data_IF_555077993637
#
_entry.id   IF_555077993637
#
_cell.length_a   1.000
_cell.length_b   1.000
_cell.length_c   1.000
_cell.angle_alpha   90.00
_cell.angle_beta   90.00
_cell.angle_gamma   90.00
#
_symmetry.space_group_name_H-M   'P 1'
#
loop_
_entity.id
_entity.type
_entity.pdbx_description
1 polymer ?
#
# COMPACT_ATOMS: atom_id res chain seq x y z
N UNK A 1 -10.72 -9.69 9.60
CA UNK A 1 -10.43 -8.28 10.34
C UNK A 1 -11.99 -7.75 10.68
N UNK A 2 -12.83 -7.64 9.67
CA UNK A 2 -13.81 -6.58 9.38
C UNK A 2 -15.08 -7.41 9.98
N UNK A 3 -15.76 -8.67 9.25
CA UNK A 3 -16.18 -9.53 9.76
C UNK A 3 -16.07 -9.67 11.57
N UNK A 4 -15.01 -9.65 11.94
CA UNK A 4 -14.97 -9.92 13.34
C UNK A 4 -15.26 -8.51 14.03
N UNK A 5 -15.46 -7.62 13.69
CA UNK A 5 -15.88 -6.18 14.44
C UNK A 5 -17.42 -6.02 13.73
N UNK A 6 -17.98 -7.31 13.20
CA UNK A 6 -19.47 -7.19 12.89
C UNK A 6 -20.46 -6.71 11.48
N UNK A 7 -19.10 -6.37 10.90
CA UNK A 7 -19.46 -5.36 9.36
C UNK A 7 -19.43 -6.66 8.58
N UNK A 8 -20.13 -6.89 7.68
CA UNK A 8 -20.10 -7.92 6.47
C UNK A 8 -19.42 -7.29 5.39
N UNK A 9 -18.65 -7.23 4.91
CA UNK A 9 -18.08 -6.65 3.80
C UNK A 9 -17.68 -7.17 2.66
N UNK A 10 -18.34 -8.18 2.49
CA UNK A 10 -18.59 -9.04 1.25
C UNK A 10 -20.19 -8.44 0.82
N UNK A 11 -20.97 -7.64 1.99
CA UNK A 11 -22.32 -7.09 1.21
C UNK A 11 -22.36 -5.51 0.68
N UNK A 12 -20.51 -5.01 1.16
CA UNK A 12 -20.11 -3.54 0.85
C UNK A 12 -19.86 -3.97 -0.82
N UNK A 13 -20.71 -4.12 -1.47
CA UNK A 13 -20.49 -4.43 -3.01
C UNK A 13 -21.04 -3.52 -3.55
N UNK A 14 -20.73 -2.96 -5.23
CA UNK A 14 -21.34 -2.27 -6.33
C UNK A 14 -20.85 -2.71 -7.58
N UNK A 15 -21.97 -2.57 -8.71
CA UNK A 15 -21.42 -3.28 -10.10
C UNK A 15 -20.90 -1.60 -10.89
N UNK A 16 -20.19 -1.54 -10.71
CA UNK A 16 -19.14 -0.87 -12.24
C UNK A 16 -18.62 -0.95 -13.04
N UNK A 17 -18.78 -0.69 -14.46
CA UNK A 17 -18.71 -1.14 -15.59
C UNK A 17 -18.34 -2.84 -15.81
N UNK A 18 -19.60 -3.49 -14.92
CA UNK A 18 -19.93 -4.98 -15.29
C UNK A 18 -18.65 -5.74 -14.28
N UNK A 19 -18.36 -4.58 -13.44
CA UNK A 19 -17.26 -5.39 -12.44
C UNK A 19 -17.65 -5.04 -11.22
N UNK A 20 -17.39 -6.26 -10.05
CA UNK A 20 -18.11 -6.13 -8.69
C UNK A 20 -16.96 -5.68 -7.89
N UNK A 21 -17.42 -4.39 -7.33
CA UNK A 21 -16.64 -3.45 -6.74
C UNK A 21 -16.66 -3.63 -5.42
N UNK A 22 -15.87 -4.19 -4.77
CA UNK A 22 -15.79 -4.59 -2.46
C UNK A 22 -15.31 -3.58 -2.94
N UNK A 23 -16.42 -2.41 -2.40
CA UNK A 23 -15.63 -0.94 -1.90
C UNK A 23 -15.63 -0.93 -0.15
N UNK A 24 -16.20 -1.99 0.69
CA UNK A 24 -15.49 -1.49 1.88
C UNK A 24 -13.86 -2.26 2.13
N UNK A 25 -13.39 -3.16 1.67
CA UNK A 25 -11.89 -3.62 1.63
C UNK A 25 -10.82 -2.38 0.36
N UNK A 26 -11.91 -1.78 -0.38
CA UNK A 26 -10.83 -1.10 -0.76
C UNK A 26 -10.96 0.25 0.34
N UNK A 27 -11.44 0.54 0.89
CA UNK A 27 -12.10 1.89 2.04
C UNK A 27 -11.00 1.57 2.56
N UNK A 28 -10.94 0.51 2.82
CA UNK A 28 -9.50 0.22 4.41
C UNK A 28 -7.94 -0.10 3.63
N UNK A 29 -8.40 -0.37 2.37
CA UNK A 29 -6.28 -0.44 1.75
C UNK A 29 -6.18 0.74 1.81
N UNK A 30 -7.43 2.15 1.18
CA UNK A 30 -6.57 3.52 1.01
C UNK A 30 -6.31 4.06 2.70
N UNK A 31 -7.23 3.69 3.88
CA UNK A 31 -6.78 4.64 4.93
C UNK A 31 -5.60 3.89 5.15
N UNK A 32 -4.89 2.96 5.36
CA UNK A 32 -3.84 1.88 5.19
C UNK A 32 -2.72 2.52 4.97
N UNK A 33 -3.05 3.00 3.45
CA UNK A 33 -2.28 3.47 2.65
C UNK A 33 -1.89 4.50 3.20
N UNK A 34 -2.80 5.64 3.43
CA UNK A 34 -2.50 6.96 3.94
C UNK A 34 -1.92 7.16 5.16
N UNK A 35 -1.81 6.12 5.96
CA UNK A 35 -1.34 6.17 7.54
C UNK A 35 -0.12 5.79 7.13
N UNK A 36 0.39 4.67 6.13
CA UNK A 36 1.79 3.93 5.96
C UNK A 36 2.45 5.17 5.30
N UNK A 37 2.16 5.81 4.07
CA UNK A 37 2.56 7.05 3.76
C UNK A 37 2.63 8.11 4.76
N UNK A 38 1.99 8.52 5.71
CA UNK A 38 2.63 9.27 6.31
C UNK A 38 3.56 8.91 7.77
N UNK A 39 3.54 7.70 7.75
CA UNK A 39 4.78 6.88 8.87
C UNK A 39 6.12 6.86 7.82
N UNK A 40 6.07 6.25 6.39
CA UNK A 40 7.13 6.93 5.48
C UNK A 40 7.91 8.18 5.51
N UNK A 41 7.22 9.43 5.56
CA UNK A 41 7.04 10.92 5.26
C UNK A 41 7.96 11.26 6.94
N UNK A 42 7.63 10.42 7.91
CA UNK A 42 7.98 11.60 9.17
C UNK A 42 9.61 10.28 9.29
N UNK A 43 9.82 9.04 9.02
CA UNK A 43 10.66 8.18 8.81
C UNK A 43 11.93 8.83 7.96
N UNK A 44 11.77 9.17 6.69
CA UNK A 44 12.52 9.96 5.79
C UNK A 44 12.84 11.19 6.28
N UNK A 45 12.42 11.99 7.02
CA UNK A 45 13.14 13.43 7.63
C UNK A 45 14.12 12.80 8.66
N UNK A 46 13.49 11.29 9.18
CA UNK A 46 15.02 10.90 10.83
C UNK A 46 15.93 10.13 9.87
N UNK A 47 15.80 9.48 9.13
CA UNK A 47 16.50 8.27 8.52
C UNK A 47 16.64 8.46 7.01
N UNK A 48 16.96 9.16 6.42
CA UNK A 48 16.90 9.46 4.89
C UNK A 48 17.37 8.33 3.77
N UNK A 49 18.13 7.12 4.53
CA UNK A 49 18.29 6.06 4.15
C UNK A 49 16.95 5.42 3.26
N UNK A 50 16.06 5.49 3.93
CA UNK A 50 14.90 4.75 3.63
C UNK A 50 14.45 5.45 2.38
N UNK A 51 15.03 6.33 1.67
CA UNK A 51 14.13 7.41 0.54
C UNK A 51 15.39 6.78 -0.63
N UNK A 52 16.23 6.13 -0.20
CA UNK A 52 17.12 5.12 -1.64
C UNK A 52 16.56 4.68 -2.83
N UNK A 53 16.50 5.37 -3.96
CA UNK A 53 16.37 4.83 -4.96
C UNK A 53 14.55 5.15 -5.26
N UNK A 54 14.61 6.58 -4.69
CA UNK A 54 13.15 7.48 -4.94
C UNK A 54 12.16 6.81 -3.85
N UNK A 55 12.84 5.79 -2.91
CA UNK A 55 11.67 4.71 -1.91
C UNK A 55 11.66 3.60 -2.76
N UNK A 56 12.04 3.19 -3.68
CA UNK A 56 11.95 2.01 -4.27
C UNK A 56 12.08 0.91 -3.57
N UNK A 57 13.47 1.36 -2.92
CA UNK A 57 14.07 -0.17 -1.93
C UNK A 57 13.10 -0.24 -0.79
N UNK A 58 12.36 1.18 -0.16
CA UNK A 58 11.14 0.59 0.91
C UNK A 58 10.26 0.19 0.31
N UNK A 59 9.46 0.25 -1.15
CA UNK A 59 8.38 -0.61 -1.53
C UNK A 59 8.54 -1.67 -1.92
N UNK A 60 9.55 -2.47 -2.18
CA UNK A 60 10.21 -4.03 -2.34
C UNK A 60 9.58 -4.44 -1.10
N UNK A 61 10.62 -3.82 0.29
CA UNK A 61 10.49 -4.29 1.26
C UNK A 61 9.20 -4.41 2.07
N UNK A 62 8.17 -3.10 2.15
CA UNK A 62 7.14 -2.93 2.04
C UNK A 62 5.93 -4.19 1.43
N UNK A 63 6.33 -4.40 -0.12
CA UNK A 63 5.22 -5.31 -0.68
C UNK A 63 5.60 -7.00 -0.08
N UNK A 64 6.87 -7.11 0.48
CA UNK A 64 7.07 -8.32 0.80
C UNK A 64 6.69 -8.20 2.50
N UNK A 65 6.66 -7.85 3.22
CA UNK A 65 6.15 -7.27 4.65
C UNK A 65 4.62 -7.44 4.12
N UNK A 66 3.81 -6.43 3.53
CA UNK A 66 2.24 -6.36 3.52
C UNK A 66 1.58 -7.74 2.61
N UNK A 67 2.25 -7.61 1.79
CA UNK A 67 1.76 -8.71 1.00
C UNK A 67 2.37 -10.05 0.68
N UNK A 68 3.28 -10.03 0.64
CA UNK A 68 4.09 -11.23 1.26
C UNK A 68 4.18 -11.83 2.47
N UNK A 69 3.35 -11.18 3.62
CA UNK A 69 3.86 -11.68 5.40
C UNK A 69 2.00 -11.65 6.07
N UNK A 70 2.65 -10.38 6.09
CA UNK A 70 0.74 -9.61 6.88
C UNK A 70 -0.36 -10.25 6.52
N UNK A 71 -0.42 -10.46 5.23
CA UNK A 71 -2.09 -10.09 4.32
C UNK A 71 -2.01 -11.54 4.57
N UNK A 72 -1.11 -12.54 4.10
CA UNK A 72 -1.32 -14.33 4.60
C UNK A 72 -1.65 -15.03 5.68
N UNK A 73 -0.47 -13.84 6.67
CA UNK A 73 -0.83 -14.33 8.03
C UNK A 73 -2.04 -14.12 8.86
N UNK A 74 -2.57 -13.38 7.95
CA UNK A 74 -4.11 -12.44 8.20
C UNK A 74 -5.37 -13.43 7.92
N UNK A 75 -5.26 -13.94 7.39
CA UNK A 75 -6.08 -14.89 6.34
C UNK A 75 -6.91 -13.60 5.52
N UNK A 76 -6.19 -12.70 5.13
CA UNK A 76 -6.71 -11.63 4.03
C UNK A 76 -6.29 -11.67 2.65
N UNK A 77 -5.24 -12.61 2.40
CA UNK A 77 -4.96 -13.22 1.02
C UNK A 77 -4.17 -14.42 0.74
N UNK A 78 -4.50 -15.50 0.12
CA UNK A 78 -3.67 -16.85 -0.44
C UNK A 78 -2.24 -16.23 0.00
N UNK A 79 -1.49 -17.38 0.48
CA UNK A 79 0.01 -17.32 0.22
C UNK A 79 0.45 -17.05 -1.17
N UNK A 80 1.73 -16.71 -1.25
CA UNK A 80 2.89 -16.52 -2.68
C UNK A 80 2.57 -17.54 -3.63
N UNK A 81 2.65 -19.01 -2.75
CA UNK A 81 3.25 -19.85 -3.83
C UNK A 81 1.85 -20.41 -4.58
N UNK A 82 0.12 -19.54 -4.19
CA UNK A 82 -1.17 -20.09 -4.35
C UNK A 82 -1.65 -18.91 -5.76
N UNK A 83 -0.57 -17.41 -5.51
CA UNK A 83 -0.93 -16.51 -6.22
C UNK A 83 -0.43 -16.50 -7.66
N UNK A 84 -1.53 -16.16 -8.65
CA UNK A 84 -0.66 -15.98 -9.81
C UNK A 84 0.24 -15.14 -10.34
N UNK A 85 0.93 -15.25 -10.97
CA UNK A 85 2.55 -14.49 -11.45
C UNK A 85 2.20 -13.05 -11.86
N UNK A 86 1.10 -12.74 -12.52
CA UNK A 86 0.69 -11.31 -12.18
C UNK A 86 -0.16 -10.42 -11.58
N UNK A 87 -0.80 -11.21 -10.24
CA UNK A 87 -1.18 -10.82 -9.35
C UNK A 87 0.32 -10.59 -8.25
N UNK A 88 1.08 -11.14 -8.22
CA UNK A 88 2.52 -10.86 -7.62
C UNK A 88 3.64 -10.20 -8.12
N UNK A 89 3.20 -9.91 -9.81
CA UNK A 89 3.92 -8.22 -10.13
C UNK A 89 3.24 -7.17 -9.91
N UNK A 90 2.10 -7.54 -9.74
CA UNK A 90 1.13 -5.90 -9.79
C UNK A 90 1.46 -5.82 -8.04
N UNK A 91 1.23 -6.72 -7.32
CA UNK A 91 1.42 -6.30 -5.62
C UNK A 91 2.67 -5.55 -5.77
N UNK A 92 3.94 -5.84 -6.36
CA UNK A 92 5.31 -5.38 -6.42
C UNK A 92 5.41 -4.35 -6.89
N UNK A 93 5.18 -4.28 -8.00
CA UNK A 93 5.31 -3.01 -9.19
C UNK A 93 4.35 -1.39 -8.38
N UNK A 94 2.95 -2.40 -8.30
CA UNK A 94 1.97 -1.62 -7.79
C UNK A 94 2.67 -0.55 -6.66
N UNK A 95 3.07 -1.85 -5.51
CA UNK A 95 3.57 -0.62 -4.52
C UNK A 95 5.12 0.13 -4.64
N UNK A 96 5.87 -0.31 -5.80
CA UNK A 96 6.84 0.34 -5.77
C UNK A 96 6.54 1.94 -5.98
N UNK A 97 5.44 1.77 -7.21
CA UNK A 97 5.03 2.85 -8.33
C UNK A 97 4.34 3.81 -7.07
N UNK A 98 3.79 2.87 -6.12
CA UNK A 98 2.77 3.72 -5.23
C UNK A 98 3.99 4.77 -4.18
N UNK A 99 4.82 4.07 -3.68
CA UNK A 99 5.98 4.50 -2.97
C UNK A 99 7.05 6.18 -3.60
N UNK A 100 7.24 5.04 -5.06
CA UNK A 100 7.58 6.72 -5.26
C UNK A 100 6.97 7.94 -6.04
N UNK A 101 5.96 7.84 -6.31
CA UNK A 101 5.07 8.81 -6.03
C UNK A 101 4.98 9.55 -4.90
N UNK A 102 4.92 8.92 -3.87
CA UNK A 102 4.60 9.49 -2.78
C UNK A 102 6.20 10.31 -2.49
N UNK A 103 7.25 9.67 -2.51
CA UNK A 103 8.59 10.23 -2.60
C UNK A 103 8.79 11.57 -3.15
N UNK A 104 8.42 11.21 -4.50
CA UNK A 104 8.29 12.54 -5.32
C UNK A 104 7.76 13.38 -5.06
N UNK A 105 6.41 13.91 -4.49
CA UNK A 105 5.78 14.62 -4.06
C UNK A 105 6.56 14.93 -2.75
N UNK A 106 6.99 14.47 -1.98
CA UNK A 106 7.42 14.77 -0.39
C UNK A 106 8.71 15.43 -0.81
N UNK A 107 9.59 14.75 -1.73
CA UNK A 107 10.68 15.93 -2.08
C UNK A 107 9.97 17.68 -2.92
N UNK A 108 9.33 17.23 -3.79
CA UNK A 108 8.88 18.88 -3.97
C UNK A 108 8.26 19.64 -3.15
N UNK A 109 7.19 18.98 -2.21
CA UNK A 109 7.23 19.75 -1.34
C UNK A 109 7.96 20.07 -0.03
N UNK A 110 9.25 19.52 -0.31
CA UNK A 110 9.82 20.14 0.83
C UNK A 110 11.10 20.72 0.32
N UNK A 111 11.09 21.24 -0.79
CA UNK A 111 11.91 21.77 -1.49
C UNK A 111 11.35 23.32 -1.07
N UNK A 112 9.74 23.26 -1.70
CA UNK A 112 9.29 24.79 -1.68
C UNK A 112 8.80 24.84 -0.14
N UNK A 113 8.60 24.33 1.08
CA UNK A 113 8.67 24.54 2.13
C UNK A 113 9.86 25.21 3.05
N UNK A 114 11.00 24.87 2.04
CA UNK A 114 12.00 24.75 3.10
C UNK A 114 13.16 25.94 2.24
N UNK A 115 12.90 25.56 1.28
CA UNK A 115 14.20 26.73 -0.10
C UNK A 115 13.62 27.72 0.04
N UNK A 116 13.46 28.93 1.03
CA UNK A 116 13.00 30.01 0.57
C UNK A 116 14.55 30.92 -0.18
#
# INVERSE_FOLDING_TARGET
MLNDFGIDWHKLVYSYSEQMVYWGGNAIHIIFSIVAAIIYCIIAEIFPRVTMCQGIVFGILFAIICHGIALPVLGLSPNLAQLPLDEIVSEIVGTCLWIWTIELLRIALRSKMVET
#
